data_IF_899200068063
#
_entry.id   IF_899200068063
#
_cell.length_a   1.000
_cell.length_b   1.000
_cell.length_c   1.000
_cell.angle_alpha   90.00
_cell.angle_beta   90.00
_cell.angle_gamma   90.00
#
_symmetry.space_group_name_H-M   'P 1'
#
loop_
_entity.id
_entity.type
_entity.pdbx_description
1 polymer ?
#
# COMPACT_ATOMS: atom_id res chain seq x y z
N UNK A 1 21.61 25.96 30.07
CA UNK A 1 20.68 25.09 29.20
C UNK A 1 21.64 23.56 29.47
N UNK A 2 20.25 22.71 29.92
CA UNK A 2 21.06 21.40 30.89
C UNK A 2 20.60 20.23 29.00
N UNK A 3 21.72 19.70 28.89
CA UNK A 3 22.11 19.18 27.82
C UNK A 3 20.64 17.82 27.44
N UNK A 4 20.37 17.27 28.51
CA UNK A 4 18.90 16.84 28.85
C UNK A 4 17.51 17.27 27.70
N UNK A 5 17.51 19.12 27.82
CA UNK A 5 16.60 19.62 27.30
C UNK A 5 16.97 19.51 25.85
N UNK A 6 18.10 19.79 25.00
CA UNK A 6 18.33 19.49 24.02
C UNK A 6 18.54 18.22 23.10
N UNK A 7 18.48 16.90 23.91
CA UNK A 7 18.27 15.85 23.65
C UNK A 7 16.41 15.58 23.89
N UNK A 8 15.82 16.11 24.13
CA UNK A 8 14.87 15.93 23.98
C UNK A 8 14.16 16.46 23.08
N UNK A 9 14.55 17.94 22.49
CA UNK A 9 13.82 18.61 21.49
C UNK A 9 14.41 17.98 20.62
N UNK A 10 15.80 17.52 19.99
CA UNK A 10 15.78 16.48 19.20
C UNK A 10 15.44 15.30 18.67
N UNK A 11 14.88 14.28 19.61
CA UNK A 11 14.00 13.31 19.80
C UNK A 11 12.59 13.95 19.25
N UNK A 12 11.91 15.26 19.77
CA UNK A 12 10.95 15.89 19.37
C UNK A 12 10.77 15.66 17.73
N UNK A 13 11.73 16.60 17.50
CA UNK A 13 11.81 17.48 15.93
C UNK A 13 12.04 15.95 15.07
N UNK A 14 12.65 14.67 15.13
CA UNK A 14 13.04 13.74 14.48
C UNK A 14 11.79 12.79 14.71
N UNK A 15 10.83 12.78 15.85
CA UNK A 15 9.38 12.26 15.83
C UNK A 15 8.29 12.93 14.54
N UNK A 16 8.47 14.34 14.80
CA UNK A 16 7.56 14.70 13.66
C UNK A 16 8.47 15.13 11.99
N UNK A 17 9.68 14.66 12.14
CA UNK A 17 10.14 14.28 10.89
C UNK A 17 10.02 12.37 10.21
N UNK A 18 9.85 11.93 10.95
CA UNK A 18 9.54 10.49 10.44
C UNK A 18 8.34 10.18 10.87
N UNK A 19 7.37 11.33 11.55
CA UNK A 19 6.12 11.09 11.91
C UNK A 19 4.45 11.32 10.97
N UNK A 20 4.80 10.74 9.73
CA UNK A 20 3.79 10.44 8.77
C UNK A 20 3.95 9.39 7.14
N UNK A 21 4.30 7.98 8.12
CA UNK A 21 3.60 7.00 7.64
C UNK A 21 2.21 7.27 7.33
N UNK A 22 1.17 7.46 6.79
CA UNK A 22 -0.10 7.47 6.74
C UNK A 22 -0.48 6.17 5.91
N UNK A 23 -0.69 4.93 6.54
CA UNK A 23 -1.25 4.24 6.26
C UNK A 23 -3.06 4.60 5.77
N UNK A 24 -3.01 5.06 4.59
CA UNK A 24 -4.12 5.48 4.66
C UNK A 24 -5.18 4.43 3.59
N UNK A 25 -6.00 4.02 4.38
CA UNK A 25 -6.26 2.36 4.35
C UNK A 25 -7.09 3.01 3.35
N UNK A 26 -7.02 1.77 1.85
CA UNK A 26 -8.49 2.18 0.69
C UNK A 26 -9.84 2.17 1.42
N UNK A 27 -11.16 2.37 0.45
CA UNK A 27 -11.60 2.72 0.67
C UNK A 27 -12.44 1.58 0.79
N UNK A 28 -13.02 1.03 1.81
CA UNK A 28 -14.38 -0.39 1.90
C UNK A 28 -14.89 -0.50 0.72
N UNK A 29 -15.50 0.08 0.33
CA UNK A 29 -16.14 -0.16 -1.46
C UNK A 29 -14.95 -0.57 -2.18
N UNK A 30 -14.14 -0.23 -2.59
CA UNK A 30 -12.62 -0.91 -3.66
C UNK A 30 -12.39 -2.65 -3.00
N UNK A 31 -12.23 -2.36 -1.73
CA UNK A 31 -11.83 -3.89 -1.56
C UNK A 31 -12.62 -4.51 -1.40
N UNK A 32 -14.43 -4.53 -1.23
CA UNK A 32 -14.99 -5.30 -2.02
C UNK A 32 -15.20 -5.57 -3.35
N UNK A 33 -15.29 -4.41 -4.14
CA UNK A 33 -14.93 -4.76 -5.56
C UNK A 33 -13.64 -5.84 -6.17
N UNK A 34 -12.67 -5.50 -5.57
CA UNK A 34 -11.03 -6.23 -5.55
C UNK A 34 -11.25 -7.60 -5.39
N UNK A 35 -12.50 -8.06 -4.13
CA UNK A 35 -12.96 -9.35 -3.74
C UNK A 35 -13.72 -9.65 -4.85
N UNK A 36 -14.80 -9.13 -4.99
CA UNK A 36 -15.31 -9.64 -6.52
C UNK A 36 -14.50 -10.15 -8.06
N UNK A 37 -13.60 -9.03 -8.29
CA UNK A 37 -12.54 -8.96 -9.33
C UNK A 37 -11.90 -10.42 -9.11
N UNK A 38 -11.06 -10.91 -7.86
CA UNK A 38 -10.61 -11.39 -7.47
C UNK A 38 -10.99 -13.09 -7.68
N UNK A 39 -11.80 -12.88 -7.52
CA UNK A 39 -13.39 -14.13 -7.51
C UNK A 39 -13.56 -14.88 -9.12
N UNK A 40 -13.62 -13.73 -9.76
CA UNK A 40 -13.84 -13.45 -11.29
C UNK A 40 -12.83 -14.06 -12.18
N UNK A 41 -11.17 -13.60 -11.83
CA UNK A 41 -10.15 -14.14 -12.19
C UNK A 41 -9.73 -15.22 -11.66
N UNK A 42 -10.05 -15.59 -10.65
CA UNK A 42 -9.42 -16.94 -10.04
C UNK A 42 -8.52 -17.04 -9.29
N UNK A 43 -8.30 -15.11 -8.59
CA UNK A 43 -7.04 -14.59 -8.30
C UNK A 43 -6.78 -15.24 -7.38
N UNK A 44 -5.86 -16.18 -6.98
CA UNK A 44 -5.57 -16.66 -5.39
C UNK A 44 -3.97 -16.14 -4.81
N UNK A 45 -3.36 -15.29 -5.30
CA UNK A 45 -1.98 -14.93 -4.99
C UNK A 45 -2.34 -13.18 -4.09
N UNK A 46 -3.80 -12.80 -4.06
CA UNK A 46 -4.46 -11.60 -3.78
C UNK A 46 -4.12 -11.80 -1.98
N UNK A 47 -3.43 -11.15 -1.16
CA UNK A 47 -3.37 -10.86 -0.09
C UNK A 47 -4.31 -9.85 0.54
N UNK A 48 -5.66 -10.54 0.72
CA UNK A 48 -6.36 -9.07 1.21
C UNK A 48 -6.09 -8.55 2.57
N UNK A 49 -5.61 -9.38 3.58
CA UNK A 49 -5.07 -8.63 4.80
C UNK A 49 -3.73 -7.91 4.69
N UNK A 50 -3.38 -7.37 3.49
CA UNK A 50 -2.44 -6.01 3.41
C UNK A 50 -3.29 -5.43 2.48
N UNK A 51 -2.86 -4.18 2.66
CA UNK A 51 -3.28 -2.77 2.02
C UNK A 51 -2.77 -3.05 0.49
N UNK A 52 -3.44 -2.78 -0.59
CA UNK A 52 -2.66 -2.97 -2.30
C UNK A 52 -2.03 -1.30 -2.06
N UNK A 53 -2.36 -0.54 -1.68
CA UNK A 53 -1.44 0.78 -1.98
C UNK A 53 -0.28 0.78 -1.03
N UNK A 54 -0.30 0.18 -0.29
CA UNK A 54 0.99 -0.03 0.74
C UNK A 54 2.54 -0.56 -0.25
N UNK A 55 2.85 0.18 -0.71
CA UNK A 55 3.97 0.01 -1.62
C UNK A 55 5.21 -0.55 -0.94
N UNK A 56 5.33 -0.34 0.22
CA UNK A 56 6.47 -1.35 0.82
C UNK A 56 6.14 -2.65 1.44
N UNK A 57 4.78 -3.28 0.72
CA UNK A 57 4.56 -4.56 1.68
C UNK A 57 4.87 -5.10 0.08
N UNK A 58 5.85 -6.09 0.16
CA UNK A 58 6.34 -6.50 -0.89
C UNK A 58 5.63 -8.31 -0.72
N UNK A 59 4.79 -8.36 -1.87
CA UNK A 59 3.87 -9.84 -1.94
C UNK A 59 2.23 -9.53 -1.60
N UNK A 60 1.66 -10.71 -1.99
CA UNK A 60 0.08 -10.46 -2.04
C UNK A 60 -0.64 -9.41 -3.06
N UNK A 61 -0.07 -8.38 -3.18
CA UNK A 61 -0.87 -7.73 -4.34
C UNK A 61 0.42 -7.45 -5.33
N UNK A 62 1.50 -7.58 -5.36
CA UNK A 62 2.99 -6.99 -6.17
C UNK A 62 3.53 -8.57 -6.25
N UNK A 63 3.79 -8.84 -7.84
CA UNK A 63 5.01 -10.14 -7.63
C UNK A 63 6.19 -8.86 -8.16
N UNK A 64 7.08 -8.93 -7.02
CA UNK A 64 8.82 -8.12 -7.49
C UNK A 64 9.29 -9.13 -8.90
N UNK A 65 9.15 -10.21 -9.02
CA UNK A 65 9.44 -11.11 -10.03
C UNK A 65 8.56 -11.59 -11.02
N UNK A 66 7.36 -10.79 -11.44
CA UNK A 66 7.07 -10.33 -12.40
C UNK A 66 8.24 -10.55 -13.85
N UNK A 67 8.18 -10.97 -14.94
CA UNK A 67 8.46 -10.84 -16.15
C UNK A 67 7.79 -9.05 -16.37
N UNK A 68 8.41 -8.63 -17.11
CA UNK A 68 7.95 -7.12 -17.65
C UNK A 68 6.76 -7.53 -18.25
N UNK A 69 6.09 -6.93 -18.13
CA UNK A 69 4.22 -6.74 -18.47
C UNK A 69 3.58 -7.91 -18.00
N UNK A 70 3.89 -8.70 -16.96
CA UNK A 70 3.18 -9.56 -16.22
C UNK A 70 3.32 -9.21 -14.59
N UNK A 71 3.96 -7.89 -14.69
CA UNK A 71 3.92 -7.43 -13.43
C UNK A 71 2.47 -7.26 -12.38
N UNK A 72 1.87 -8.17 -11.60
CA UNK A 72 0.79 -7.90 -11.00
C UNK A 72 0.87 -6.23 -9.85
N UNK A 73 0.44 -5.40 -10.32
CA UNK A 73 0.59 -4.12 -10.18
C UNK A 73 -0.72 -3.53 -10.02
N UNK A 74 -1.42 -3.48 -8.24
CA UNK A 74 -2.15 -2.38 -8.08
C UNK A 74 -1.33 -1.10 -8.49
N UNK A 75 -2.45 -0.14 -8.64
CA UNK A 75 -1.51 1.43 -8.97
C UNK A 75 -2.52 2.30 -8.07
N UNK A 76 -2.46 2.87 -6.48
CA UNK A 76 -3.11 4.02 -5.76
C UNK A 76 -2.31 5.34 -6.09
N UNK A 77 -3.71 6.06 -6.62
CA UNK A 77 -3.77 7.63 -6.23
C UNK A 77 -4.00 7.78 -4.44
N UNK A 78 -2.88 8.72 -3.71
CA UNK A 78 -3.23 8.65 -2.39
C UNK A 78 -2.76 10.22 -2.03
N UNK A 79 -2.83 10.80 -3.26
CA UNK A 79 -2.97 12.30 -3.40
C UNK A 79 -3.58 13.22 -2.27
N UNK A 80 -5.12 12.45 -1.95
CA UNK A 80 -6.15 13.01 -0.92
C UNK A 80 -6.31 11.96 -0.17
N UNK A 81 -6.70 12.27 1.44
CA UNK A 81 -7.08 11.79 3.02
C UNK A 81 -7.27 10.03 2.63
N UNK A 82 -7.72 9.93 1.51
CA UNK A 82 -7.64 8.38 1.19
C UNK A 82 -7.20 7.89 0.22
N UNK A 83 -6.32 6.87 0.08
CA UNK A 83 -6.18 6.27 -1.16
C UNK A 83 -7.37 5.07 -1.82
N UNK A 84 -7.08 6.02 -2.98
CA UNK A 84 -8.05 5.42 -4.18
C UNK A 84 -6.82 4.07 -5.31
N UNK A 85 -7.40 3.06 -5.78
CA UNK A 85 -6.99 2.51 -6.49
C UNK A 85 -7.39 3.32 -8.30
N UNK A 86 -6.59 3.22 -8.59
CA UNK A 86 -6.38 3.66 -9.82
C UNK A 86 -6.17 3.17 -11.81
N UNK A 87 -5.18 2.08 -11.04
CA UNK A 87 -4.87 1.03 -12.52
C UNK A 87 -5.31 -0.05 -11.73
N UNK A 88 -5.15 -1.40 -12.02
CA UNK A 88 -4.57 -2.49 -11.29
C UNK A 88 -4.53 -3.42 -13.38
N UNK A 89 -3.06 -4.02 -13.10
CA UNK A 89 -2.89 -5.19 -13.54
C UNK A 89 -2.66 -6.22 -13.12
N UNK A 90 -3.48 -7.17 -14.02
CA UNK A 90 -3.41 -8.65 -13.56
C UNK A 90 -3.38 -9.60 -14.65
N UNK A 91 -1.89 -10.61 -14.78
CA UNK A 91 -1.37 -11.28 -15.65
C UNK A 91 -2.87 -12.61 -15.70
N UNK A 92 -3.53 -12.81 -17.03
CA UNK A 92 -4.28 -13.71 -17.42
C UNK A 92 -3.75 -15.02 -17.27
N UNK A 93 -3.58 -15.76 -16.45
CA UNK A 93 -2.90 -16.95 -16.50
C UNK A 93 -4.22 -17.89 -17.34
N UNK A 94 -4.01 -17.75 -18.45
CA UNK A 94 -5.01 -18.70 -19.05
C UNK A 94 -4.54 -20.06 -19.11
#
# INVERSE_FOLDING_TARGET
>A
MSLTRLIFMYVLVSLILFGFASSQKLARDEVDVLRAAAKVLQQKKWNFSVDPCDVASVGGWRNPNAGKGFEDAVTCNCSSTLCHVTSMFVPLSL
#
